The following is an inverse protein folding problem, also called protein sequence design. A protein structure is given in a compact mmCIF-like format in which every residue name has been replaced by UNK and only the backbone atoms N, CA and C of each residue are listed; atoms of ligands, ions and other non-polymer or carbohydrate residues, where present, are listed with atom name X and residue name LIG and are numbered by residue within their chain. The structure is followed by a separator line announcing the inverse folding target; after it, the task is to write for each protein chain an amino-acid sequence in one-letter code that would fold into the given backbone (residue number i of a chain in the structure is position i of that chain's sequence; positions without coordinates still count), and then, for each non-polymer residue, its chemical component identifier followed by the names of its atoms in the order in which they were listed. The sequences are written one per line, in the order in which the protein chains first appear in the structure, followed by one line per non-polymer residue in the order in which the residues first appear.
data_IF_424247503403
#
_entry.id   IF_424247503403
#
_cell.length_a   1.000
_cell.length_b   1.000
_cell.length_c   1.000
_cell.angle_alpha   90.00
_cell.angle_beta   90.00
_cell.angle_gamma   90.00
#
_symmetry.space_group_name_H-M   'P 1'
#
loop_
_entity.id
_entity.type
_entity.pdbx_description
1 polymer ?
#
# COMPACT_ATOMS: atom_id res chain seq x y z
N UNK A 1 4.14 -10.18 -7.99
CA UNK A 1 2.93 -8.99 -7.77
C UNK A 1 1.55 -9.56 -7.99
N UNK A 2 1.31 -10.53 -9.02
CA UNK A 2 -0.60 -10.77 -8.51
C UNK A 2 -0.55 -11.60 -7.32
N UNK A 3 0.73 -12.48 -6.61
CA UNK A 3 0.64 -12.94 -5.87
C UNK A 3 0.08 -12.98 -4.27
N UNK A 4 0.88 -11.06 -4.37
CA UNK A 4 0.70 -10.47 -3.39
C UNK A 4 -0.27 -9.86 -3.05
N UNK A 5 -0.76 -9.20 -4.46
CA UNK A 5 -2.71 -8.76 -4.29
C UNK A 5 -3.20 -9.87 -3.57
N UNK A 6 -3.23 -10.92 -4.18
CA UNK A 6 -4.23 -12.02 -3.71
C UNK A 6 -3.98 -12.30 -2.35
N UNK A 7 -2.64 -12.73 -1.78
CA UNK A 7 -2.16 -12.48 0.07
C UNK A 7 -2.86 -11.27 0.39
N UNK A 8 -3.25 -10.25 -0.10
CA UNK A 8 -3.21 -9.30 0.50
C UNK A 8 -5.02 -9.25 0.71
N UNK A 9 -5.70 -9.60 -0.79
CA UNK A 9 -7.34 -9.64 -0.69
C UNK A 9 -7.73 -10.37 1.06
N UNK A 10 -6.83 -11.79 1.08
CA UNK A 10 -6.79 -12.55 2.27
C UNK A 10 -7.14 -12.11 3.62
N UNK A 11 -5.87 -11.10 3.81
CA UNK A 11 -5.59 -10.45 4.86
C UNK A 11 -6.88 -9.22 5.27
N UNK A 12 -6.72 -8.69 3.89
CA UNK A 12 -7.32 -7.62 4.13
C UNK A 12 -8.96 -7.46 4.61
N UNK A 13 -9.30 -8.65 3.96
CA UNK A 13 -11.12 -9.19 4.20
C UNK A 13 -10.85 -10.25 5.08
N UNK A 14 -10.13 -10.54 5.90
CA UNK A 14 -10.39 -11.55 6.98
C UNK A 14 -11.00 -11.07 7.90
N UNK A 15 -11.87 -12.14 8.78
CA UNK A 15 -12.65 -11.88 10.13
C UNK A 15 -11.80 -11.54 11.28
N UNK A 16 -10.19 -12.31 11.37
CA UNK A 16 -9.56 -11.73 12.19
C UNK A 16 -8.84 -9.83 12.65
N UNK A 17 -9.03 -9.28 11.01
CA UNK A 17 -8.69 -7.84 11.50
C UNK A 17 -9.66 -7.34 11.00
N UNK A 18 -11.16 -7.57 11.30
CA UNK A 18 -11.65 -6.66 10.73
C UNK A 18 -11.79 -5.58 11.42
N UNK A 19 -11.67 -5.26 12.46
CA UNK A 19 -11.07 -4.02 14.11
C UNK A 19 -9.82 -3.61 13.40
N UNK A 20 -8.98 -4.28 12.98
CA UNK A 20 -7.79 -4.00 12.41
C UNK A 20 -7.52 -2.78 11.70
N UNK A 21 -6.20 -1.75 12.07
CA UNK A 21 -5.75 -0.89 10.65
C UNK A 21 -4.95 -1.59 10.34
N UNK A 22 -4.39 -1.34 9.12
CA UNK A 22 -3.56 -2.12 8.30
C UNK A 22 -2.58 -1.28 7.58
N UNK A 23 -1.11 -1.76 7.83
CA UNK A 23 0.11 -1.01 7.20
C UNK A 23 0.31 -2.04 5.81
N UNK A 24 0.51 -1.08 4.59
CA UNK A 24 1.11 -1.35 3.68
C UNK A 24 2.20 -0.90 3.22
N UNK A 25 3.60 -2.22 3.05
CA UNK A 25 4.78 -1.66 2.72
C UNK A 25 4.89 -2.10 1.50
N UNK A 26 5.13 -1.22 0.28
CA UNK A 26 5.59 -1.28 -1.26
C UNK A 26 7.40 -0.93 -1.05
N UNK A 27 7.96 -2.43 -0.18
CA UNK A 27 9.16 -2.82 -0.41
C UNK A 27 10.45 -2.75 -1.55
N UNK A 28 11.46 -2.29 -1.44
CA UNK A 28 12.42 -2.83 -2.73
C UNK A 28 12.15 -1.50 -3.87
N UNK A 29 11.98 -0.20 -3.29
CA UNK A 29 11.45 0.95 -4.25
C UNK A 29 12.92 1.64 -5.03
N UNK A 30 14.09 1.35 -4.82
CA UNK A 30 15.57 1.60 -5.26
C UNK A 30 15.19 0.69 -6.46
N UNK A 31 15.14 -0.80 -6.69
CA UNK A 31 15.08 -2.12 -7.46
C UNK A 31 13.69 -1.62 -8.54
N UNK A 32 12.75 -1.17 -8.04
CA UNK A 32 11.51 -1.03 -9.03
C UNK A 32 11.58 0.51 -9.72
N UNK A 33 12.75 1.63 -9.11
CA UNK A 33 12.75 2.53 -9.73
C UNK A 33 13.96 2.45 -10.84
N UNK A 34 14.79 1.78 -11.01
CA UNK A 34 16.05 0.93 -12.01
C UNK A 34 15.24 0.14 -12.96
N UNK A 35 14.04 -0.39 -12.60
CA UNK A 35 13.32 -1.60 -13.85
C UNK A 35 12.45 -0.89 -14.50
N UNK A 36 12.06 -0.29 -14.04
CA UNK A 36 10.68 0.34 -14.55
C UNK A 36 10.58 1.01 -16.16
N UNK A 37 11.84 1.52 -15.98
CA UNK A 37 12.26 1.70 -17.69
C UNK A 37 12.47 1.04 -18.45
N UNK A 38 12.89 -0.29 -18.41
CA UNK A 38 13.67 -1.35 -19.09
C UNK A 38 12.27 -2.36 -19.29
N UNK A 39 11.65 -2.24 -17.83
CA UNK A 39 10.70 -3.61 -17.81
C UNK A 39 9.03 -2.74 -17.31
N UNK A 40 8.47 -2.37 -18.01
CA UNK A 40 7.55 -1.62 -17.41
C UNK A 40 6.15 -2.40 -17.62
N UNK A 41 5.44 -2.39 -16.33
CA UNK A 41 4.51 -3.09 -15.25
C UNK A 41 3.48 -3.92 -16.51
N UNK A 42 3.09 -2.91 -17.54
CA UNK A 42 2.05 -3.52 -18.28
C UNK A 42 2.43 -4.81 -19.10
N UNK A 43 3.71 -5.05 -19.41
CA UNK A 43 4.47 -6.35 -19.70
C UNK A 43 3.94 -7.61 -18.74
N UNK A 44 4.09 -7.11 -17.64
CA UNK A 44 3.92 -8.34 -16.54
C UNK A 44 2.11 -8.37 -15.94
N UNK A 45 1.29 -8.06 -16.95
CA UNK A 45 -0.24 -8.47 -16.78
C UNK A 45 -0.92 -6.91 -15.91
N UNK A 46 -0.37 -5.94 -16.05
CA UNK A 46 -1.13 -5.18 -15.27
C UNK A 46 -1.66 -3.80 -16.53
N UNK A 47 -2.45 -4.79 -17.78
CA UNK A 47 -2.51 -4.01 -18.87
C UNK A 47 -3.84 -2.64 -18.59
N UNK A 48 -4.45 -2.56 -17.31
CA UNK A 48 -5.05 -1.70 -17.17
C UNK A 48 -4.36 -0.66 -16.55
N UNK A 49 -3.26 0.00 -16.89
CA UNK A 49 -2.61 0.92 -15.97
C UNK A 49 -2.13 1.88 -17.66
N UNK A 50 -2.52 3.22 -17.53
CA UNK A 50 -2.25 4.08 -18.13
C UNK A 50 -1.59 4.74 -18.33
N UNK A 51 -0.56 4.60 -16.91
CA UNK A 51 0.09 5.71 -16.85
C UNK A 51 1.13 6.09 -17.93
N UNK A 52 2.64 6.87 -17.99
CA UNK A 52 3.64 6.72 -18.19
C UNK A 52 4.87 5.27 -17.89
N UNK A 53 4.73 4.59 -18.65
CA UNK A 53 5.54 3.48 -18.89
C UNK A 53 6.95 3.40 -18.09
N UNK A 54 7.90 4.56 -17.82
CA UNK A 54 9.13 5.06 -17.29
C UNK A 54 8.77 5.68 -15.74
N UNK A 55 7.64 6.27 -15.20
CA UNK A 55 7.55 6.77 -14.42
C UNK A 55 7.60 6.25 -13.28
N UNK A 56 7.79 5.61 -12.50
CA UNK A 56 8.06 4.75 -11.10
C UNK A 56 6.84 5.22 -9.82
N UNK A 57 6.68 6.95 -10.36
CA UNK A 57 5.52 7.43 -9.32
C UNK A 57 3.93 6.80 -9.14
N UNK A 58 4.04 7.19 -10.86
CA UNK A 58 2.40 6.74 -11.43
C UNK A 58 2.54 5.26 -10.79
N UNK A 59 3.48 4.27 -10.88
CA UNK A 59 3.37 3.10 -11.04
C UNK A 59 2.91 2.41 -9.89
N UNK A 60 3.51 3.27 -8.67
CA UNK A 60 3.75 3.06 -7.44
C UNK A 60 2.60 3.35 -6.69
N UNK A 61 1.67 4.80 -7.57
CA UNK A 61 0.37 5.04 -7.30
C UNK A 61 -0.61 4.34 -7.38
N UNK A 62 -0.70 3.51 -8.33
CA UNK A 62 -1.53 2.67 -9.31
C UNK A 62 -1.29 1.66 -8.34
N UNK A 63 -0.11 0.45 -7.92
CA UNK A 63 -0.02 -0.76 -7.27
C UNK A 63 -0.83 -0.29 -5.81
N UNK A 64 -0.67 1.18 -5.21
CA UNK A 64 -1.30 1.15 -3.52
C UNK A 64 -2.41 1.43 -3.92
N UNK A 65 -3.16 1.94 -5.03
CA UNK A 65 -4.70 2.11 -5.41
C UNK A 65 -4.81 0.96 -6.12
N UNK A 66 -4.61 -0.10 -6.01
CA UNK A 66 -4.55 -1.70 -6.76
C UNK A 66 -4.87 -1.95 -4.89
N UNK A 67 -3.94 -1.93 -4.32
CA UNK A 67 -4.08 -2.40 -3.04
C UNK A 67 -5.92 -2.31 -2.38
N UNK A 68 -5.59 -0.96 -2.08
CA UNK A 68 -6.68 -0.18 -1.90
C UNK A 68 -8.03 -0.90 -2.09
N UNK A 69 -8.05 -1.27 -3.34
CA UNK A 69 -9.20 -1.34 -3.95
C UNK A 69 -9.68 -2.69 -3.78
N UNK A 70 -8.95 -3.52 -3.27
CA UNK A 70 -8.87 -4.84 -2.81
C UNK A 70 -9.88 -5.03 -1.05
N UNK A 71 -10.02 -4.22 -0.55
CA UNK A 71 -10.74 -4.34 0.61
C UNK A 71 -12.07 -3.56 0.64
N UNK A 72 -12.51 -4.58 1.18
CA UNK A 72 -14.21 -4.52 1.09
C UNK A 72 -14.74 -3.68 1.97
N UNK A 73 -13.89 -3.43 2.80
CA UNK A 73 -14.15 -2.24 4.20
C UNK A 73 -13.98 -1.02 3.89
N UNK A 74 -14.96 -0.16 4.10
CA UNK A 74 -14.91 1.12 4.01
C UNK A 74 -14.25 1.77 4.74
N UNK A 75 -14.38 1.22 5.96
CA UNK A 75 -14.26 2.40 7.53
C UNK A 75 -12.46 1.51 7.53
N UNK A 76 -12.60 0.24 7.30
CA UNK A 76 -11.19 0.18 7.60
C UNK A 76 -9.61 0.69 7.21
N UNK A 77 -8.90 1.13 8.01
CA UNK A 77 -8.00 2.07 7.67
C UNK A 77 -6.76 1.66 7.21
N UNK A 78 -5.76 1.90 6.51
CA UNK A 78 -5.19 1.50 5.26
C UNK A 78 -4.22 2.20 4.61
N UNK A 79 -2.66 2.38 5.25
CA UNK A 79 -1.90 3.23 5.49
C UNK A 79 -0.53 2.82 4.30
N UNK A 80 -0.63 3.63 3.53
CA UNK A 80 0.31 2.73 2.19
C UNK A 80 1.78 3.66 2.37
N UNK A 81 2.58 3.05 2.11
CA UNK A 81 4.06 4.00 2.44
C UNK A 81 4.97 2.99 1.43
N UNK A 82 5.70 3.83 0.78
CA UNK A 82 7.08 3.22 -0.20
C UNK A 82 8.16 3.68 0.82
N UNK A 83 8.95 2.01 0.04
CA UNK A 83 9.84 1.77 1.04
C UNK A 83 11.54 1.31 0.66
N UNK A 84 12.14 1.71 0.96
CA UNK A 84 13.58 0.82 0.92
C UNK A 84 13.59 -0.13 1.93
N UNK A 85 14.58 -1.61 2.11
CA UNK A 85 14.73 -2.41 2.88
C UNK A 85 16.01 -1.56 3.71
N UNK A 86 16.85 -0.76 3.28
CA UNK A 86 17.94 0.01 3.45
C UNK A 86 17.31 1.77 4.10
N UNK A 87 15.86 1.86 4.42
CA UNK A 87 15.38 2.98 5.09
C UNK A 87 15.55 3.09 6.52
N UNK A 88 16.57 3.59 7.62
CA UNK A 88 16.69 3.88 8.75
C UNK A 88 15.38 4.66 9.04
N UNK A 89 15.17 5.22 8.06
CA UNK A 89 13.55 5.33 8.98
C UNK A 89 12.08 5.00 8.64
N UNK A 90 12.10 3.42 7.81
CA UNK A 90 10.92 2.90 8.00
C UNK A 90 10.06 2.65 9.46
N UNK A 91 11.06 3.02 10.62
CA UNK A 91 10.62 2.92 12.60
C UNK A 91 9.89 4.03 12.77
N UNK A 92 10.15 5.21 11.50
CA UNK A 92 9.77 6.40 12.14
C UNK A 92 8.84 6.52 11.39
N UNK A 93 8.59 6.10 10.22
CA UNK A 93 7.26 6.30 9.12
C UNK A 93 6.04 5.60 10.13
N UNK A 94 6.58 3.67 10.21
CA UNK A 94 5.57 3.02 10.82
C UNK A 94 5.24 3.78 12.23
N UNK A 95 5.72 4.07 13.10
CA UNK A 95 5.36 4.43 14.59
C UNK A 95 4.78 6.20 14.35
N UNK A 96 4.92 6.76 13.42
CA UNK A 96 3.74 7.77 12.77
C UNK A 96 2.79 7.66 12.38
N UNK A 97 2.12 6.79 11.27
CA UNK A 97 1.04 5.93 11.26
C UNK A 97 0.36 5.60 12.08
N UNK A 98 1.02 4.54 13.10
CA UNK A 98 0.96 4.03 14.83
C UNK A 98 -0.28 5.17 15.41
N UNK A 99 0.53 6.44 15.00
CA UNK A 99 0.13 7.74 15.97
C UNK A 99 -1.34 8.22 15.53
N UNK A 100 -1.32 8.37 14.32
CA UNK A 100 -2.51 8.75 13.49
C UNK A 100 -3.32 7.88 13.50
N UNK A 101 -3.32 6.83 13.66
CA UNK A 101 -4.13 5.72 14.14
C UNK A 101 -4.91 5.65 15.14
N UNK A 102 -3.94 5.69 16.20
CA UNK A 102 -4.56 5.77 17.49
C UNK A 102 -5.13 7.24 17.25
N UNK A 103 -4.96 8.55 17.39
CA UNK A 103 -5.58 9.86 17.47
C UNK A 103 -7.22 9.83 16.45
N UNK A 104 -6.81 9.10 15.06
CA UNK A 104 -8.17 9.20 14.33
C UNK A 104 -9.38 8.17 15.11
N UNK A 105 -8.76 6.89 15.69
CA UNK A 105 -9.80 6.16 16.16
C UNK A 105 -10.52 7.02 17.18
N UNK A 106 -10.12 7.67 18.74
CA UNK A 106 -10.39 8.54 19.23
C UNK A 106 -10.73 9.74 18.88
N UNK A 107 -10.48 10.26 17.79
CA UNK A 107 -11.58 11.45 17.05
C UNK A 107 -12.83 10.61 16.84
N UNK A 108 -12.39 9.56 16.24
CA UNK A 108 -14.33 9.32 16.05
C UNK A 108 -14.87 8.72 16.98
N UNK A 109 -14.69 7.79 18.31
CA UNK A 109 -15.49 8.10 19.24
C UNK A 109 -15.69 9.22 19.94
N UNK A 110 -14.97 10.24 19.82
CA UNK A 110 -15.60 11.25 20.26
C UNK A 110 -17.03 12.18 20.00
N UNK A 111 -17.16 12.15 18.90
CA UNK A 111 -18.27 12.80 17.60
C UNK A 111 -19.38 11.78 17.13
N UNK A 112 -19.18 10.64 17.57
CA UNK A 112 -20.21 9.67 18.10
C UNK A 112 -20.85 9.51 19.50
#
# INVERSE_FOLDING_TARGET
MNEALMLWESIANSHWFTKSALILFLNKMDLFKEKIARSPITAHGFTDYHGPADDWKSASKYFLDKFRALNRNMEKEIYGHLTNATDTNLLKITMGSVQDMIIQRNLKQLIL
#
